data_IF_166884734758
#
_entry.id   IF_166884734758
#
_cell.length_a   1.000
_cell.length_b   1.000
_cell.length_c   1.000
_cell.angle_alpha   90.00
_cell.angle_beta   90.00
_cell.angle_gamma   90.00
#
_symmetry.space_group_name_H-M   'P 1'
#
loop_
_entity.id
_entity.type
_entity.pdbx_description
1 polymer ?
#
# COMPACT_ATOMS: atom_id res chain seq x y z
N UNK A 1 39.91 -46.86 -44.07
CA UNK A 1 38.60 -46.50 -44.70
C UNK A 1 37.82 -47.80 -45.14
N UNK A 2 38.38 -49.24 -45.53
CA UNK A 2 37.48 -50.00 -46.21
C UNK A 2 36.21 -50.52 -44.88
N UNK A 3 36.19 -50.17 -43.53
CA UNK A 3 35.46 -50.85 -42.71
C UNK A 3 33.65 -50.00 -42.76
N UNK A 4 33.99 -48.66 -43.13
CA UNK A 4 32.82 -47.64 -43.54
C UNK A 4 31.02 -47.72 -44.44
N UNK A 5 32.49 -48.30 -45.74
CA UNK A 5 31.14 -48.79 -47.05
C UNK A 5 30.77 -50.16 -46.30
N UNK A 6 30.83 -50.88 -45.86
CA UNK A 6 29.95 -51.91 -46.15
C UNK A 6 28.73 -51.42 -44.18
N UNK A 7 28.77 -50.89 -43.44
CA UNK A 7 28.34 -50.18 -42.58
C UNK A 7 27.35 -49.51 -43.16
N UNK A 8 27.46 -48.51 -43.80
CA UNK A 8 26.71 -47.85 -44.57
C UNK A 8 25.52 -48.87 -45.58
N UNK A 9 26.31 -49.32 -46.10
CA UNK A 9 25.30 -50.28 -46.94
C UNK A 9 24.29 -50.76 -46.04
N UNK A 10 24.45 -51.78 -45.22
CA UNK A 10 23.99 -52.42 -44.44
C UNK A 10 22.73 -51.17 -43.49
N UNK A 11 23.03 -50.14 -43.19
CA UNK A 11 22.12 -49.42 -42.66
C UNK A 11 21.03 -49.12 -43.72
N UNK A 12 21.62 -48.61 -44.92
CA UNK A 12 20.53 -48.35 -45.90
C UNK A 12 19.65 -49.59 -46.55
N UNK A 13 19.93 -51.01 -46.53
CA UNK A 13 19.40 -51.68 -47.01
C UNK A 13 18.17 -52.01 -45.93
N UNK A 14 18.50 -52.57 -44.66
CA UNK A 14 17.70 -52.00 -43.78
C UNK A 14 16.11 -51.07 -42.93
N UNK A 15 16.61 -50.11 -44.28
CA UNK A 15 15.66 -48.91 -44.47
C UNK A 15 14.84 -48.81 -45.41
N UNK A 16 15.34 -49.62 -46.63
CA UNK A 16 14.68 -50.01 -47.77
C UNK A 16 13.65 -51.34 -47.92
N UNK A 17 14.55 -52.52 -47.25
CA UNK A 17 13.52 -53.24 -46.73
C UNK A 17 12.32 -53.50 -46.87
N UNK A 18 11.65 -52.86 -45.38
CA UNK A 18 10.42 -52.33 -44.80
C UNK A 18 10.03 -50.96 -45.56
N UNK A 19 10.47 -50.83 -46.71
CA UNK A 19 9.63 -50.00 -47.57
C UNK A 19 9.16 -50.46 -48.99
N UNK A 20 9.82 -51.79 -49.50
CA UNK A 20 9.18 -52.38 -50.79
C UNK A 20 8.65 -53.23 -50.24
N UNK A 21 8.42 -53.91 -49.16
CA UNK A 21 7.79 -55.22 -49.04
C UNK A 21 5.86 -54.59 -48.92
N UNK A 22 6.06 -54.04 -48.60
CA UNK A 22 4.55 -53.02 -48.43
C UNK A 22 3.89 -51.73 -48.66
N UNK A 23 4.60 -51.38 -50.47
CA UNK A 23 4.31 -51.43 -51.57
C UNK A 23 3.85 -52.54 -52.33
N UNK A 24 4.40 -53.43 -52.22
CA UNK A 24 3.77 -54.77 -52.23
C UNK A 24 2.61 -55.48 -51.65
N UNK A 25 2.37 -54.94 -50.39
CA UNK A 25 1.29 -55.19 -49.24
C UNK A 25 0.41 -54.55 -49.40
N UNK A 26 0.57 -53.47 -50.18
CA UNK A 26 -0.92 -52.20 -50.19
C UNK A 26 -1.08 -51.77 -48.47
N UNK A 27 0.20 -51.88 -47.53
CA UNK A 27 -0.67 -51.32 -46.60
C UNK A 27 -0.06 -49.56 -46.47
N UNK A 28 -0.97 -49.11 -45.21
CA UNK A 28 -0.92 -47.64 -45.22
C UNK A 28 0.46 -46.27 -45.33
N UNK A 29 0.98 -45.81 -45.78
CA UNK A 29 1.81 -45.23 -45.89
C UNK A 29 2.67 -44.70 -44.93
N UNK A 30 1.50 -44.70 -44.20
CA UNK A 30 2.25 -43.86 -42.37
C UNK A 30 2.91 -45.05 -41.61
N UNK A 31 2.20 -46.05 -41.96
CA UNK A 31 3.29 -47.61 -41.26
C UNK A 31 4.26 -47.84 -41.80
N UNK A 32 4.73 -47.69 -43.19
CA UNK A 32 5.89 -48.06 -43.56
C UNK A 32 6.86 -46.46 -43.37
N UNK A 33 6.97 -45.60 -43.36
CA UNK A 33 7.26 -44.33 -42.65
C UNK A 33 7.62 -45.04 -41.44
N UNK A 34 6.90 -45.54 -40.66
CA UNK A 34 7.10 -45.57 -39.22
C UNK A 34 8.67 -46.56 -38.60
N UNK A 35 8.16 -47.89 -39.34
CA UNK A 35 8.97 -48.77 -39.30
C UNK A 35 10.42 -48.90 -40.24
N UNK A 36 10.40 -47.89 -41.00
CA UNK A 36 11.56 -47.48 -41.67
C UNK A 36 12.29 -46.63 -41.14
N UNK A 37 11.64 -45.98 -39.88
CA UNK A 37 12.18 -44.57 -38.94
C UNK A 37 12.53 -45.84 -37.57
N UNK A 38 11.90 -46.85 -37.59
CA UNK A 38 12.47 -47.49 -36.51
C UNK A 38 13.84 -48.40 -36.72
N UNK A 39 13.27 -48.59 -38.06
CA UNK A 39 14.69 -49.39 -38.28
C UNK A 39 15.80 -48.86 -38.53
N UNK A 40 15.80 -48.09 -38.90
CA UNK A 40 17.27 -47.29 -39.11
C UNK A 40 17.63 -46.08 -38.02
N UNK A 41 16.89 -45.63 -36.86
CA UNK A 41 17.15 -45.31 -35.77
C UNK A 41 17.67 -46.74 -34.76
N UNK A 42 17.39 -47.93 -35.08
CA UNK A 42 17.81 -49.05 -34.43
C UNK A 42 19.02 -49.69 -35.07
N UNK A 43 19.44 -49.44 -36.07
CA UNK A 43 20.49 -49.84 -36.72
C UNK A 43 21.26 -49.29 -36.39
N UNK A 44 21.19 -47.98 -36.71
CA UNK A 44 22.27 -46.84 -36.12
C UNK A 44 22.89 -47.02 -34.87
N UNK A 45 22.04 -47.13 -33.58
CA UNK A 45 22.13 -47.54 -32.35
C UNK A 45 23.01 -48.43 -32.14
N UNK A 46 22.54 -49.55 -32.72
CA UNK A 46 23.41 -51.27 -32.68
C UNK A 46 25.32 -50.68 -33.32
N UNK A 47 25.52 -49.65 -34.55
CA UNK A 47 26.44 -49.82 -35.08
C UNK A 47 26.88 -48.42 -34.18
N UNK A 48 26.63 -47.77 -33.24
CA UNK A 48 27.13 -46.95 -32.18
C UNK A 48 27.61 -47.85 -31.15
N UNK A 49 26.99 -48.65 -30.66
CA UNK A 49 27.32 -49.22 -29.22
C UNK A 49 28.48 -49.94 -29.87
N UNK A 50 28.55 -51.23 -31.09
CA UNK A 50 29.39 -51.89 -31.51
C UNK A 50 30.98 -51.00 -31.61
N UNK A 51 30.73 -49.89 -32.45
CA UNK A 51 31.96 -49.10 -32.42
C UNK A 51 32.74 -48.88 -31.15
N UNK A 52 31.64 -48.37 -30.05
CA UNK A 52 32.20 -48.10 -28.85
C UNK A 52 32.21 -48.90 -27.85
N UNK A 53 32.08 -50.45 -28.49
CA UNK A 53 32.86 -51.58 -27.77
C UNK A 53 33.83 -52.02 -27.88
N UNK A 54 34.67 -51.65 -28.91
CA UNK A 54 35.82 -51.79 -29.02
C UNK A 54 36.95 -51.44 -28.96
N UNK A 55 37.50 -51.35 -27.51
CA UNK A 55 38.83 -51.10 -27.06
C UNK A 55 39.34 -51.34 -25.99
N UNK A 56 39.34 -53.01 -26.15
CA UNK A 56 40.20 -53.41 -24.92
C UNK A 56 40.76 -54.63 -25.70
N UNK A 57 41.69 -54.50 -26.29
CA UNK A 57 42.66 -55.63 -26.06
C UNK A 57 43.96 -54.77 -26.11
N UNK A 58 44.81 -55.13 -25.22
CA UNK A 58 46.84 -54.93 -25.56
C UNK A 58 47.11 -55.21 -26.43
N UNK A 59 48.28 -54.45 -26.46
CA UNK A 59 49.41 -54.21 -27.07
C UNK A 59 50.88 -53.92 -26.23
N UNK A 60 51.36 -54.58 -26.03
CA UNK A 60 52.64 -54.10 -24.70
C UNK A 60 53.69 -53.38 -26.21
N UNK A 61 54.29 -52.31 -25.55
CA UNK A 61 55.30 -51.16 -26.27
C UNK A 61 55.21 -50.33 -27.23
N UNK A 62 53.96 -49.63 -26.80
CA UNK A 62 54.24 -47.84 -27.52
C UNK A 62 54.45 -46.80 -26.55
N UNK A 63 55.12 -45.91 -27.01
CA UNK A 63 55.69 -44.91 -26.19
C UNK A 63 54.65 -44.13 -25.43
N UNK A 64 54.54 -43.85 -23.79
CA UNK A 64 53.66 -43.55 -23.62
C UNK A 64 52.50 -42.22 -24.60
N UNK A 65 51.74 -42.40 -24.61
CA UNK A 65 51.01 -41.23 -24.43
C UNK A 65 50.34 -40.33 -23.28
N UNK A 66 50.48 -39.13 -23.33
CA UNK A 66 50.09 -38.37 -22.40
C UNK A 66 48.68 -38.42 -21.81
N UNK A 67 48.91 -38.82 -20.56
CA UNK A 67 47.24 -39.24 -19.67
C UNK A 67 46.78 -38.15 -20.01
N UNK A 68 45.64 -38.24 -20.03
CA UNK A 68 44.05 -37.03 -20.44
C UNK A 68 44.84 -36.81 -19.13
N UNK A 69 44.80 -35.03 -19.13
CA UNK A 69 45.02 -34.27 -18.06
C UNK A 69 43.73 -34.90 -17.03
N UNK A 70 43.84 -35.48 -15.64
CA UNK A 70 42.62 -35.28 -14.67
C UNK A 70 41.68 -34.29 -14.82
N UNK A 71 40.74 -34.11 -14.71
CA UNK A 71 39.56 -33.02 -14.63
C UNK A 71 39.85 -32.10 -13.29
N UNK A 72 40.29 -31.09 -13.25
CA UNK A 72 40.84 -30.04 -11.89
C UNK A 72 39.54 -30.81 -10.84
N UNK A 73 40.21 -31.23 -9.76
CA UNK A 73 39.49 -31.54 -8.58
C UNK A 73 38.77 -30.09 -8.12
N UNK A 74 37.96 -29.88 -8.30
CA UNK A 74 36.82 -28.49 -7.82
C UNK A 74 36.96 -28.50 -6.30
N UNK A 75 37.28 -27.62 -5.66
CA UNK A 75 37.70 -27.48 -4.25
C UNK A 75 35.97 -27.15 -3.97
N UNK A 76 35.62 -28.27 -2.72
CA UNK A 76 34.40 -27.85 -2.04
C UNK A 76 34.18 -26.50 -1.12
N UNK A 77 32.97 -25.78 -1.47
CA UNK A 77 32.53 -24.43 -1.28
C UNK A 77 32.45 -24.57 0.53
N UNK A 78 32.61 -23.66 1.17
CA UNK A 78 33.12 -23.69 2.76
C UNK A 78 31.20 -21.97 3.14
N UNK A 79 30.94 -22.63 4.00
CA UNK A 79 30.08 -21.67 4.23
C UNK A 79 30.66 -20.58 5.58
N UNK A 80 30.20 -19.17 6.00
CA UNK A 80 30.51 -18.52 6.76
C UNK A 80 29.37 -17.66 6.99
N UNK A 81 28.51 -17.14 7.90
CA UNK A 81 27.65 -16.16 8.00
C UNK A 81 27.95 -15.03 8.44
N UNK A 82 27.64 -14.23 8.48
CA UNK A 82 27.44 -12.63 8.48
C UNK A 82 26.16 -12.30 9.58
N UNK A 83 26.09 -12.17 10.56
CA UNK A 83 24.86 -11.23 11.34
C UNK A 83 25.03 -9.82 12.14
N UNK A 84 23.86 -9.11 11.46
CA UNK A 84 23.99 -7.89 11.73
C UNK A 84 24.78 -6.75 11.60
N UNK A 85 25.63 -6.68 10.70
CA UNK A 85 26.51 -6.18 10.31
C UNK A 85 25.88 -4.81 9.74
N UNK A 86 26.33 -3.69 10.77
CA UNK A 86 25.56 -2.40 10.35
C UNK A 86 26.61 -1.73 8.70
N UNK A 87 25.89 -1.13 8.30
CA UNK A 87 25.88 -0.75 6.75
C UNK A 87 25.17 0.64 6.88
N UNK A 88 26.28 1.71 6.36
CA UNK A 88 25.28 2.74 6.76
C UNK A 88 24.56 3.17 5.37
N UNK A 89 23.22 3.84 5.64
CA UNK A 89 22.45 4.31 4.37
C UNK A 89 22.72 5.34 4.20
N UNK A 90 21.62 5.77 3.29
CA UNK A 90 22.16 7.33 2.55
C UNK A 90 21.73 8.04 3.41
N UNK A 91 20.90 7.95 4.50
CA UNK A 91 20.95 9.04 5.35
C UNK A 91 21.60 8.84 6.41
N UNK A 92 22.01 10.26 6.73
CA UNK A 92 22.97 10.49 8.07
C UNK A 92 21.97 9.43 9.57
N UNK A 93 23.04 9.05 10.26
CA UNK A 93 22.44 8.72 11.54
C UNK A 93 21.23 6.77 11.30
N UNK A 94 21.60 6.90 10.35
CA UNK A 94 20.87 5.31 10.07
C UNK A 94 21.50 4.41 9.36
N UNK A 95 21.51 2.97 10.04
CA UNK A 95 22.49 2.29 9.25
C UNK A 95 21.48 0.98 9.28
N UNK A 96 21.97 0.21 8.04
CA UNK A 96 21.14 -1.05 8.29
C UNK A 96 21.56 -1.90 8.96
N UNK A 97 20.73 -3.30 9.49
CA UNK A 97 21.50 -4.08 9.50
C UNK A 97 21.89 -5.35 8.44
N UNK A 98 22.49 -5.68 8.46
CA UNK A 98 23.04 -7.03 7.33
C UNK A 98 23.05 -8.41 7.88
N UNK A 99 22.70 -9.20 7.36
CA UNK A 99 22.76 -10.75 7.54
C UNK A 99 22.96 -11.57 6.19
N UNK A 100 23.68 -12.44 6.13
CA UNK A 100 23.53 -13.45 4.70
C UNK A 100 24.84 -14.46 5.11
N UNK A 101 23.90 -15.60 4.11
CA UNK A 101 24.77 -16.42 4.23
C UNK A 101 26.05 -16.71 2.97
N UNK A 102 27.42 -16.22 3.17
CA UNK A 102 28.62 -16.70 2.51
C UNK A 102 28.85 -18.16 2.15
N UNK A 103 28.95 -18.08 0.84
CA UNK A 103 29.58 -19.39 -0.21
C UNK A 103 31.38 -19.08 -0.43
N UNK A 104 31.90 -19.64 -0.08
CA UNK A 104 33.18 -19.51 -0.82
C UNK A 104 34.25 -20.94 -0.67
N UNK A 105 35.15 -20.09 -1.38
CA UNK A 105 36.11 -21.34 -2.07
C UNK A 105 37.90 -20.56 -1.83
N UNK A 106 38.79 -21.12 -1.89
CA UNK A 106 40.10 -20.70 -2.11
C UNK A 106 40.46 -20.86 -3.61
N UNK A 107 41.08 -19.84 -4.46
CA UNK A 107 41.41 -19.61 -5.58
C UNK A 107 42.69 -20.57 -5.63
N UNK A 108 42.75 -21.39 -6.95
CA UNK A 108 43.47 -22.58 -6.79
C UNK A 108 44.75 -21.81 -7.39
N UNK A 109 45.54 -20.76 -7.75
CA UNK A 109 46.92 -20.37 -7.95
C UNK A 109 47.25 -19.67 -6.41
N UNK A 110 47.01 -19.52 -5.44
CA UNK A 110 47.14 -19.20 -4.01
C UNK A 110 46.52 -20.65 -3.16
N UNK A 111 46.18 -21.58 -3.77
CA UNK A 111 45.48 -22.30 -2.56
C UNK A 111 47.05 -23.14 -1.94
N UNK A 112 48.51 -23.44 -2.78
CA UNK A 112 49.92 -24.00 -2.30
C UNK A 112 50.58 -22.93 -1.42
N UNK A 113 49.89 -21.95 -1.10
CA UNK A 113 50.75 -21.13 -0.22
C UNK A 113 50.00 -21.43 1.40
N UNK A 114 50.97 -21.87 2.70
CA UNK A 114 50.27 -22.30 3.29
C UNK A 114 49.50 -20.96 4.38
N UNK A 115 48.66 -19.97 4.07
CA UNK A 115 47.79 -18.97 4.45
C UNK A 115 46.34 -19.25 4.34
N UNK A 116 45.94 -19.93 5.70
CA UNK A 116 44.74 -20.10 5.75
C UNK A 116 43.61 -19.39 4.52
N UNK A 117 42.99 -19.69 3.57
CA UNK A 117 42.16 -18.96 3.22
C UNK A 117 40.93 -18.21 3.94
N UNK A 118 41.06 -17.17 4.61
CA UNK A 118 40.75 -16.61 5.83
C UNK A 118 38.89 -16.63 5.92
N UNK A 119 37.80 -17.16 6.48
CA UNK A 119 36.65 -16.68 5.99
C UNK A 119 36.72 -15.34 6.76
N UNK A 120 37.30 -14.67 7.31
CA UNK A 120 36.91 -12.96 6.78
C UNK A 120 37.61 -12.71 5.83
N UNK A 121 38.18 -12.73 4.56
CA UNK A 121 38.19 -12.01 3.70
C UNK A 121 37.51 -13.05 2.95
N UNK A 122 36.18 -13.54 2.57
CA UNK A 122 35.17 -13.61 1.81
C UNK A 122 34.09 -13.10 2.85
N UNK A 123 33.73 -12.61 3.78
CA UNK A 123 32.77 -12.11 4.67
C UNK A 123 33.38 -10.53 4.04
N UNK A 124 34.69 -10.08 4.55
CA UNK A 124 34.89 -8.59 4.09
C UNK A 124 34.66 -8.23 2.52
N UNK A 125 34.79 -9.36 1.86
CA UNK A 125 34.13 -8.82 0.10
C UNK A 125 32.57 -8.56 0.05
N UNK A 126 32.04 -9.34 0.63
CA UNK A 126 30.75 -9.19 0.70
C UNK A 126 30.09 -8.28 1.55
N UNK A 127 30.83 -8.26 2.63
CA UNK A 127 30.24 -6.71 3.18
C UNK A 127 30.47 -5.45 2.55
N UNK A 128 31.76 -5.62 2.10
CA UNK A 128 32.18 -4.45 1.07
C UNK A 128 31.83 -3.91 -0.20
N UNK A 129 30.65 -5.01 -0.57
CA UNK A 129 30.15 -5.30 -1.83
C UNK A 129 28.75 -4.66 -1.28
N UNK A 130 28.13 -5.15 -0.71
CA UNK A 130 27.08 -5.07 0.00
C UNK A 130 26.91 -3.36 0.66
N UNK A 131 27.74 -2.87 1.16
CA UNK A 131 28.02 -1.61 1.65
C UNK A 131 27.81 -0.58 -0.04
N UNK A 132 28.71 -1.06 -0.95
CA UNK A 132 28.90 -0.21 -2.29
C UNK A 132 27.35 0.25 -2.71
N UNK A 133 26.13 -0.86 -2.73
CA UNK A 133 24.98 -0.75 -2.91
C UNK A 133 23.90 0.01 -1.76
N UNK A 134 24.03 -0.49 -0.75
CA UNK A 134 23.62 0.24 0.41
C UNK A 134 23.34 1.67 0.83
N UNK A 135 24.51 2.41 0.44
CA UNK A 135 25.27 3.54 0.61
C UNK A 135 24.40 4.29 0.23
N UNK A 136 23.71 4.18 -1.04
CA UNK A 136 22.82 5.36 -1.86
C UNK A 136 21.61 4.78 -1.51
N UNK A 137 20.99 4.15 -0.73
CA UNK A 137 19.78 3.71 -0.76
C UNK A 137 19.49 4.14 1.08
N UNK A 138 18.19 5.04 0.31
CA UNK A 138 16.99 5.53 1.72
C UNK A 138 16.36 4.41 2.92
N UNK A 139 16.79 4.97 4.23
CA UNK A 139 16.48 3.87 5.35
C UNK A 139 15.08 3.09 5.23
N UNK A 140 14.22 4.33 4.60
CA UNK A 140 12.83 3.78 4.29
C UNK A 140 12.80 2.77 2.87
N UNK A 141 13.65 2.43 2.62
CA UNK A 141 13.62 1.73 1.51
C UNK A 141 14.33 -0.15 1.55
N UNK A 142 14.37 -0.21 2.94
CA UNK A 142 14.96 -1.42 3.23
C UNK A 142 14.50 -2.95 2.30
N UNK A 143 13.56 -2.83 2.30
CA UNK A 143 13.00 -3.97 1.53
C UNK A 143 13.49 -3.86 -0.47
N UNK A 144 13.47 -2.79 -1.02
CA UNK A 144 14.04 -2.52 -2.03
C UNK A 144 15.29 -2.77 -2.16
N UNK A 145 16.38 -2.09 -1.05
CA UNK A 145 17.53 -2.41 -1.12
C UNK A 145 18.21 -4.09 -0.82
N UNK A 146 17.38 -5.08 -0.44
CA UNK A 146 17.25 -6.33 0.10
C UNK A 146 17.87 -6.96 -1.50
N UNK A 147 16.67 -6.29 -2.36
CA UNK A 147 16.33 -7.20 -3.71
C UNK A 147 18.06 -6.98 -4.60
N UNK A 148 18.26 -5.44 -4.53
CA UNK A 148 19.32 -5.40 -5.07
C UNK A 148 20.77 -6.00 -4.22
N UNK A 149 20.57 -6.28 -3.61
CA UNK A 149 21.92 -7.05 -2.80
C UNK A 149 21.64 -8.28 -2.91
N UNK A 150 20.22 -9.05 -3.00
CA UNK A 150 20.32 -10.50 -3.80
C UNK A 150 20.75 -10.72 -5.00
N UNK A 151 20.59 -9.72 -5.90
CA UNK A 151 21.18 -9.99 -7.25
C UNK A 151 22.74 -9.78 -7.18
N UNK A 152 23.24 -8.53 -6.24
CA UNK A 152 24.14 -8.47 -6.66
C UNK A 152 25.32 -9.37 -5.85
N UNK A 153 25.15 -9.93 -4.75
CA UNK A 153 26.12 -10.48 -4.31
C UNK A 153 25.70 -12.14 -4.59
N UNK A 154 24.71 -12.59 -5.41
CA UNK A 154 24.66 -13.90 -5.53
C UNK A 154 25.61 -14.09 -6.60
N UNK A 155 26.22 -13.61 -7.29
CA UNK A 155 27.63 -13.81 -8.35
C UNK A 155 28.61 -13.93 -7.38
N UNK A 156 29.29 -15.27 -7.58
CA UNK A 156 30.98 -15.36 -7.52
C UNK A 156 31.96 -14.78 -7.94
N UNK A 157 32.70 -13.64 -6.96
CA UNK A 157 33.76 -13.00 -7.42
C UNK A 157 34.61 -12.93 -6.55
N UNK A 158 36.22 -12.60 -6.77
CA UNK A 158 37.46 -12.70 -6.30
C UNK A 158 37.30 -11.60 -5.28
N UNK A 159 37.85 -11.81 -4.01
CA UNK A 159 38.28 -10.72 -3.10
C UNK A 159 39.31 -9.81 -3.77
N UNK A 160 39.40 -8.56 -3.03
CA UNK A 160 40.56 -7.08 -3.30
C UNK A 160 41.80 -8.17 -3.13
N UNK A 161 42.26 -9.25 -2.66
CA UNK A 161 43.23 -9.70 -2.46
C UNK A 161 43.53 -10.81 -3.60
N UNK A 162 42.19 -11.37 -4.38
CA UNK A 162 42.33 -12.49 -5.18
C UNK A 162 42.75 -13.72 -4.91
N UNK A 163 42.57 -14.11 -3.46
CA UNK A 163 42.73 -15.27 -2.75
C UNK A 163 41.29 -16.21 -2.49
N UNK A 164 39.92 -15.84 -2.37
CA UNK A 164 38.84 -16.26 -2.07
C UNK A 164 38.45 -15.31 -3.48
N UNK A 165 37.37 -17.30 -3.59
CA UNK A 165 35.92 -16.23 -3.99
C UNK A 165 34.60 -16.43 -3.43
N UNK A 166 34.08 -15.98 -2.85
CA UNK A 166 32.83 -15.91 -2.52
C UNK A 166 31.79 -14.75 -3.32
N UNK A 167 30.30 -15.75 -2.88
CA UNK A 167 29.11 -15.02 -3.11
C UNK A 167 28.13 -15.22 -1.94
N UNK A 168 27.47 -14.44 -1.70
CA UNK A 168 26.35 -14.62 -0.36
C UNK A 168 24.83 -15.21 -1.17
N UNK A 169 24.07 -15.79 -0.33
CA UNK A 169 22.89 -16.34 -0.12
C UNK A 169 22.24 -16.09 1.19
N UNK A 170 20.57 -16.10 1.29
CA UNK A 170 19.76 -15.45 2.75
C UNK A 170 20.07 -14.56 3.16
N UNK A 171 20.42 -13.39 1.96
CA UNK A 171 20.35 -11.98 2.39
C UNK A 171 19.16 -11.52 2.99
N UNK A 172 19.36 -10.71 4.23
CA UNK A 172 18.32 -10.33 5.03
C UNK A 172 18.86 -8.71 5.11
N UNK A 173 18.20 -7.91 5.29
CA UNK A 173 18.44 -6.45 5.37
C UNK A 173 17.30 -5.64 6.21
N UNK A 174 17.14 -5.43 7.26
CA UNK A 174 16.89 -4.45 7.78
C UNK A 174 17.57 -3.50 8.67
N UNK A 175 16.02 -2.19 9.40
CA UNK A 175 16.15 -1.39 9.95
C UNK A 175 16.11 -1.91 11.14
N UNK A 176 17.37 -1.11 12.26
CA UNK A 176 17.17 -1.16 13.72
C UNK A 176 15.36 -0.99 14.05
N UNK A 177 14.94 -1.41 15.14
CA UNK A 177 13.31 -0.97 15.05
C UNK A 177 13.08 0.38 15.14
N UNK A 178 13.97 0.77 16.23
CA UNK A 178 13.37 2.04 16.53
C UNK A 178 14.14 3.19 15.64
N UNK A 179 14.76 2.80 14.63
CA UNK A 179 14.88 4.05 13.31
C UNK A 179 13.77 3.53 12.51
N UNK A 180 13.33 2.70 12.22
CA UNK A 180 12.30 1.67 11.20
C UNK A 180 10.63 2.91 11.72
N UNK A 181 10.43 3.22 13.64
CA UNK A 181 9.62 3.68 13.92
C UNK A 181 9.71 5.03 13.64
N UNK A 182 10.64 5.27 13.74
CA UNK A 182 10.82 7.15 13.62
C UNK A 182 10.48 7.42 12.56
N UNK A 183 11.20 6.31 11.19
CA UNK A 183 10.89 7.07 10.04
C UNK A 183 9.63 7.14 9.47
N UNK A 184 8.95 6.33 10.31
CA UNK A 184 6.53 6.10 10.35
C UNK A 184 6.61 7.54 10.72
N UNK A 185 7.12 7.58 12.10
CA UNK A 185 6.42 8.65 12.91
C UNK A 185 6.36 9.84 11.45
N UNK A 186 7.98 9.78 11.48
CA UNK A 186 8.22 11.08 10.34
C UNK A 186 7.47 11.33 9.21
N UNK A 187 7.62 10.28 8.47
CA UNK A 187 6.44 9.93 7.18
C UNK A 187 5.13 10.54 7.46
N UNK A 188 4.31 9.78 8.21
CA UNK A 188 3.13 10.23 8.95
C UNK A 188 2.89 11.84 9.24
N UNK A 189 3.93 12.07 10.17
CA UNK A 189 3.88 13.55 10.20
C UNK A 189 3.92 14.56 9.03
N UNK A 190 4.72 14.12 7.82
CA UNK A 190 5.15 14.70 6.87
C UNK A 190 3.10 15.37 5.92
N UNK A 191 3.02 13.70 6.49
CA UNK A 191 1.37 13.67 5.12
C UNK A 191 0.27 14.37 6.23
N UNK A 192 0.26 14.51 7.15
CA UNK A 192 -0.37 15.51 8.11
C UNK A 192 -0.45 16.61 8.22
N UNK A 193 0.95 17.18 8.08
CA UNK A 193 1.14 18.53 7.64
C UNK A 193 0.45 19.04 5.98
N UNK A 194 0.79 18.47 5.36
CA UNK A 194 0.54 18.23 3.63
C UNK A 194 -1.39 18.18 3.43
N UNK A 195 -1.89 17.28 4.51
CA UNK A 195 -3.22 17.26 4.68
C UNK A 195 -3.95 18.86 4.97
N UNK A 196 -3.53 18.85 6.48
CA UNK A 196 -3.53 20.25 6.63
C UNK A 196 -3.66 21.08 6.32
N UNK A 197 -2.19 21.69 5.34
CA UNK A 197 -1.89 22.89 4.77
C UNK A 197 -2.67 22.85 3.26
N UNK A 198 -3.44 21.74 2.95
CA UNK A 198 -4.19 21.90 1.71
C UNK A 198 -5.95 22.42 2.51
N UNK A 199 -6.29 21.65 3.75
CA UNK A 199 -7.69 22.05 4.40
C UNK A 199 -7.46 23.37 4.73
N UNK A 200 -6.36 24.00 5.02
CA UNK A 200 -6.00 25.28 5.46
C UNK A 200 -6.54 26.11 4.30
N UNK A 201 -5.76 26.15 2.86
CA UNK A 201 -5.80 26.86 1.64
C UNK A 201 -6.82 26.77 0.84
N UNK A 202 -7.75 25.42 1.10
CA UNK A 202 -8.80 25.31 0.66
C UNK A 202 -9.89 25.92 1.27
N UNK A 203 -9.80 26.06 3.00
CA UNK A 203 -10.51 26.99 3.51
C UNK A 203 -10.85 28.60 3.67
N UNK A 204 -9.21 28.80 2.73
CA UNK A 204 -8.72 30.39 2.61
C UNK A 204 -9.18 30.33 1.48
N UNK A 205 -9.73 29.85 0.38
CA UNK A 205 -10.07 29.78 -0.98
C UNK A 205 -11.64 29.83 -0.86
N UNK A 206 -12.26 29.40 0.36
CA UNK A 206 -13.90 29.03 0.30
C UNK A 206 -14.09 30.42 0.89
N UNK A 207 -13.43 30.88 1.68
CA UNK A 207 -13.47 31.83 2.67
C UNK A 207 -13.32 33.59 1.45
N UNK A 208 -12.41 33.17 1.05
CA UNK A 208 -12.65 34.25 -0.54
C UNK A 208 -13.23 34.50 -1.43
N UNK A 209 -13.14 33.05 -1.99
CA UNK A 209 -14.87 32.86 -2.80
C UNK A 209 -15.91 33.37 -1.97
N UNK A 210 -16.18 32.95 -1.16
CA UNK A 210 -17.64 33.33 -0.35
C UNK A 210 -17.81 35.04 -0.26
N UNK A 211 -16.47 35.73 0.05
CA UNK A 211 -16.21 37.10 0.49
C UNK A 211 -15.91 38.06 -0.92
N UNK A 212 -15.11 37.61 -1.91
CA UNK A 212 -14.56 38.63 -2.71
C UNK A 212 -16.34 38.72 -4.06
N UNK A 213 -16.24 37.66 -4.47
CA UNK A 213 -17.23 36.64 -5.28
C UNK A 213 -18.48 37.18 -4.97
N UNK A 214 -19.42 35.84 -4.01
CA UNK A 214 -20.57 35.89 -3.83
C UNK A 214 -20.86 36.78 -2.62
N UNK A 215 -20.31 37.23 -2.17
CA UNK A 215 -21.05 38.56 -0.85
C UNK A 215 -20.50 39.73 -0.79
N UNK A 216 -19.87 39.93 -2.24
CA UNK A 216 -19.38 41.34 -2.24
C UNK A 216 -20.22 42.14 -2.38
N UNK A 217 -21.61 41.40 -3.10
CA UNK A 217 -22.80 42.72 -2.93
C UNK A 217 -24.00 41.79 -3.00
N UNK A 218 -24.99 42.05 -2.71
CA UNK A 218 -26.40 41.98 -2.61
C UNK A 218 -26.97 40.81 -3.88
N UNK A 219 -26.60 41.61 -5.08
CA UNK A 219 -26.66 40.80 -6.11
C UNK A 219 -25.97 40.12 -6.55
N UNK A 220 -24.57 40.02 -6.67
CA UNK A 220 -23.61 38.67 -6.74
C UNK A 220 -24.03 37.63 -5.23
N UNK A 221 -24.76 38.19 -4.56
CA UNK A 221 -25.33 36.81 -3.34
C UNK A 221 -26.66 36.25 -4.37
N UNK A 222 -27.12 37.19 -5.02
CA UNK A 222 -28.52 36.76 -5.14
C UNK A 222 -27.92 35.97 -6.74
N UNK A 223 -27.17 36.66 -7.57
CA UNK A 223 -26.77 35.60 -8.78
C UNK A 223 -26.25 34.37 -8.36
N UNK A 224 -25.72 34.08 -6.95
CA UNK A 224 -25.15 33.11 -6.86
C UNK A 224 -26.42 31.96 -6.36
N UNK A 225 -27.18 32.52 -5.75
CA UNK A 225 -28.48 32.06 -4.83
C UNK A 225 -29.00 31.08 -6.17
N UNK A 226 -29.48 31.35 -7.05
CA UNK A 226 -30.31 31.08 -8.59
C UNK A 226 -29.41 30.55 -9.06
N UNK A 227 -28.14 30.40 -9.55
CA UNK A 227 -26.82 29.60 -10.25
C UNK A 227 -26.84 28.03 -9.11
N UNK A 228 -27.79 27.99 -7.78
CA UNK A 228 -28.08 27.03 -7.70
C UNK A 228 -29.50 26.09 -7.69
N UNK A 229 -30.33 27.60 -7.37
CA UNK A 229 -31.39 26.81 -7.52
C UNK A 229 -32.17 27.16 -8.76
N UNK A 230 -32.23 27.12 -10.24
CA UNK A 230 -32.43 28.13 -11.17
C UNK A 230 -33.81 28.22 -11.24
N UNK A 231 -34.43 27.41 -11.11
CA UNK A 231 -36.07 27.14 -10.71
C UNK A 231 -36.94 28.00 -9.85
N UNK A 232 -36.70 28.85 -8.63
CA UNK A 232 -36.66 29.46 -7.95
C UNK A 232 -36.73 30.90 -7.69
N UNK A 233 -37.38 31.60 -9.04
CA UNK A 233 -37.36 32.79 -9.11
C UNK A 233 -38.13 33.34 -8.33
N UNK A 234 -38.93 33.20 -7.78
CA UNK A 234 -39.88 33.69 -6.89
C UNK A 234 -39.34 33.78 -5.60
N UNK A 235 -38.56 32.80 -4.82
CA UNK A 235 -38.09 32.80 -3.44
C UNK A 235 -36.63 33.50 -3.81
N UNK A 236 -36.14 33.41 -4.57
CA UNK A 236 -34.74 34.80 -5.28
C UNK A 236 -34.94 35.74 -4.96
N UNK A 237 -36.61 36.83 -5.36
CA UNK A 237 -37.01 37.89 -4.65
C UNK A 237 -37.02 37.80 -3.67
N UNK A 238 -37.79 36.68 -2.90
CA UNK A 238 -38.20 36.67 -1.25
C UNK A 238 -36.51 37.08 -0.66
N UNK A 239 -35.71 36.68 -1.35
CA UNK A 239 -34.56 36.44 -0.40
C UNK A 239 -33.07 37.51 -0.69
N UNK A 240 -33.52 38.50 -1.80
CA UNK A 240 -33.13 39.74 -1.70
C UNK A 240 -32.59 40.40 -0.31
N UNK A 241 -33.91 40.75 0.45
CA UNK A 241 -33.33 41.23 1.93
C UNK A 241 -32.74 40.91 2.74
N UNK A 242 -33.03 39.00 2.72
CA UNK A 242 -31.57 38.28 3.93
C UNK A 242 -30.22 38.24 3.02
N UNK A 243 -30.17 37.96 1.63
CA UNK A 243 -29.05 38.16 1.51
C UNK A 243 -28.16 39.69 0.96
N UNK A 244 -28.81 40.70 1.35
CA UNK A 244 -28.81 42.22 1.25
C UNK A 244 -28.09 42.27 2.40
N UNK A 245 -28.41 41.77 3.53
CA UNK A 245 -28.11 41.62 5.41
C UNK A 245 -26.96 40.98 5.53
N UNK A 246 -26.86 39.91 4.97
CA UNK A 246 -25.66 38.63 4.99
C UNK A 246 -24.16 39.61 4.06
N UNK A 247 -24.75 39.98 2.94
CA UNK A 247 -23.27 40.39 2.25
C UNK A 247 -23.08 42.16 2.93
N UNK A 248 -23.82 42.75 3.28
CA UNK A 248 -23.39 43.63 4.01
C UNK A 248 -22.77 43.59 5.47
N UNK A 249 -23.16 42.66 6.54
CA UNK A 249 -22.68 41.77 7.23
C UNK A 249 -21.14 40.80 7.41
N UNK A 250 -21.07 40.56 6.09
CA UNK A 250 -19.76 39.89 5.70
C UNK A 250 -18.21 40.63 4.94
N UNK A 251 -18.76 42.01 4.65
CA UNK A 251 -18.00 42.90 4.40
C UNK A 251 -17.78 44.44 5.35
N UNK A 252 -18.49 44.35 6.61
CA UNK A 252 -18.84 45.27 7.95
C UNK A 252 -19.10 46.02 7.63
N UNK A 253 -20.30 46.13 6.31
CA UNK A 253 -21.03 47.55 5.75
C UNK A 253 -22.54 47.73 6.53
N UNK A 254 -22.98 48.68 6.24
CA UNK A 254 -24.37 49.24 6.59
C UNK A 254 -25.48 48.46 5.26
N UNK A 255 -26.67 47.84 5.50
CA UNK A 255 -27.17 47.54 4.64
C UNK A 255 -27.80 48.47 3.80
N UNK A 256 -27.28 48.48 2.08
CA UNK A 256 -27.43 49.77 1.27
C UNK A 256 -28.89 49.94 1.60
N UNK A 257 -29.24 51.68 1.53
CA UNK A 257 -31.15 51.94 1.70
C UNK A 257 -31.84 51.36 0.57
N UNK A 258 -31.75 51.08 -0.72
CA UNK A 258 -32.04 50.52 -1.72
C UNK A 258 -32.80 49.25 -0.83
N UNK A 259 -32.06 48.50 0.22
CA UNK A 259 -33.01 46.87 0.78
C UNK A 259 -33.49 47.23 2.24
N UNK A 260 -33.15 48.66 2.45
CA UNK A 260 -33.78 48.35 3.89
C UNK A 260 -35.22 48.08 4.34
N UNK A 261 -35.93 48.32 3.49
CA UNK A 261 -37.03 48.13 3.41
C UNK A 261 -37.53 46.80 3.22
N UNK A 262 -37.12 45.80 3.00
CA UNK A 262 -37.27 44.64 2.80
C UNK A 262 -36.53 43.40 4.00
N UNK A 263 -36.25 44.55 4.84
CA UNK A 263 -35.43 44.08 6.24
C UNK A 263 -36.60 43.86 7.06
N UNK A 264 -36.78 42.25 7.15
CA UNK A 264 -37.90 42.08 8.47
C UNK A 264 -37.35 42.49 9.86
N UNK A 265 -37.91 43.42 10.53
CA UNK A 265 -37.43 43.69 11.83
C UNK A 265 -36.77 42.74 12.46
N UNK A 266 -36.08 43.23 13.52
CA UNK A 266 -35.49 42.15 14.48
C UNK A 266 -36.73 42.04 15.57
N UNK A 267 -37.29 40.67 15.54
CA UNK A 267 -38.59 40.59 16.44
C UNK A 267 -38.06 40.42 17.78
N UNK A 268 -38.18 41.23 19.17
CA UNK A 268 -37.89 41.48 20.42
C UNK A 268 -36.33 41.80 20.43
N UNK A 269 -36.26 43.28 20.79
CA UNK A 269 -35.88 43.78 21.62
C UNK A 269 -36.89 44.76 22.42
N UNK A 270 -37.34 44.29 23.81
CA UNK A 270 -38.26 45.28 24.75
C UNK A 270 -37.05 46.68 24.53
N UNK A 271 -37.70 47.59 23.83
CA UNK A 271 -37.73 48.83 23.72
C UNK A 271 -37.95 49.68 25.23
N UNK A 272 -36.67 49.67 25.89
CA UNK A 272 -36.47 50.07 27.40
C UNK A 272 -36.19 52.07 27.15
N UNK A 273 -37.91 52.26 26.46
CA UNK A 273 -38.00 53.99 26.80
C UNK A 273 -39.36 53.90 28.16
N UNK A 274 -38.88 53.82 29.34
CA UNK A 274 -39.36 54.86 30.17
C UNK A 274 -39.18 54.04 31.67
N UNK A 275 -37.83 54.27 31.95
CA UNK A 275 -37.63 54.50 33.88
C UNK A 275 -35.71 54.99 33.98
N UNK A 276 -35.93 56.05 34.31
CA UNK A 276 -34.74 56.98 34.66
C UNK A 276 -33.41 55.80 35.15
N UNK A 277 -32.39 55.70 35.22
CA UNK A 277 -31.20 55.48 35.81
C UNK A 277 -30.98 56.16 37.15
N UNK A 278 -29.85 55.67 38.28
CA UNK A 278 -29.50 54.29 38.55
C UNK A 278 -30.04 54.07 40.02
N UNK A 279 -29.78 52.89 40.86
CA UNK A 279 -29.11 52.99 41.92
C UNK A 279 -28.78 51.31 42.20
N UNK A 280 -27.29 51.32 42.42
CA UNK A 280 -26.31 50.96 43.03
C UNK A 280 -26.87 50.60 44.63
N UNK A 281 -26.91 49.34 44.64
CA UNK A 281 -26.99 49.16 46.52
C UNK A 281 -26.59 47.62 46.37
N UNK A 282 -25.17 47.16 46.86
CA UNK A 282 -24.50 46.18 47.54
C UNK A 282 -25.47 44.42 47.99
N UNK A 283 -25.27 43.60 47.61
CA UNK A 283 -24.42 42.73 48.07
C UNK A 283 -25.01 41.17 49.03
N UNK A 284 -24.29 40.33 49.19
CA UNK A 284 -22.96 39.81 48.47
C UNK A 284 -23.19 38.37 48.02
N UNK A 285 -21.79 38.23 46.88
CA UNK A 285 -20.84 36.77 47.22
C UNK A 285 -21.17 35.68 47.03
N UNK A 286 -20.62 35.11 45.46
CA UNK A 286 -20.83 33.87 45.74
C UNK A 286 -19.60 33.87 43.83
N UNK A 287 -18.24 33.86 44.72
CA UNK A 287 -17.49 33.73 43.85
C UNK A 287 -17.53 32.37 42.93
N UNK A 288 -17.12 32.20 41.35
CA UNK A 288 -16.28 31.39 40.47
C UNK A 288 -16.69 30.57 40.85
N UNK A 289 -17.48 29.95 39.67
CA UNK A 289 -17.89 28.74 39.21
C UNK A 289 -17.18 28.91 37.86
N UNK A 290 -16.22 28.84 36.95
CA UNK A 290 -16.04 28.16 35.81
C UNK A 290 -17.20 27.28 35.31
N UNK A 291 -18.38 27.91 34.53
CA UNK A 291 -19.19 27.06 33.95
C UNK A 291 -18.60 26.03 32.69
N UNK A 292 -18.29 24.96 33.29
CA UNK A 292 -18.20 23.69 32.48
C UNK A 292 -19.45 23.63 31.07
N UNK A 293 -18.86 24.20 30.32
CA UNK A 293 -20.32 23.60 29.26
C UNK A 293 -20.09 22.87 28.29
N UNK A 294 -19.61 21.54 28.93
CA UNK A 294 -19.70 20.49 27.54
C UNK A 294 -20.50 19.61 28.29
N UNK A 295 -21.83 19.81 29.04
CA UNK A 295 -22.50 19.34 29.48
C UNK A 295 -24.33 19.58 29.08
N UNK A 296 -24.13 19.81 27.95
CA UNK A 296 -25.75 20.54 27.06
C UNK A 296 -25.44 19.31 26.55
N UNK A 297 -24.53 18.12 25.85
CA UNK A 297 -24.83 17.36 24.58
C UNK A 297 -25.40 16.20 24.96
N UNK A 298 -26.54 15.41 25.52
CA UNK A 298 -26.83 14.32 26.26
C UNK A 298 -25.66 12.71 25.12
N UNK A 299 -25.52 11.89 25.77
CA UNK A 299 -25.04 10.54 24.91
C UNK A 299 -26.13 10.13 23.71
N UNK A 300 -27.25 10.26 23.98
CA UNK A 300 -28.82 10.03 23.14
C UNK A 300 -28.59 10.90 21.85
N UNK A 301 -28.23 12.38 22.23
CA UNK A 301 -27.59 13.71 21.27
C UNK A 301 -26.83 12.96 20.35
N UNK A 302 -25.49 12.86 20.67
CA UNK A 302 -24.31 12.41 19.70
C UNK A 302 -24.75 11.11 18.99
N UNK A 303 -25.47 10.31 19.81
CA UNK A 303 -26.01 9.03 18.66
C UNK A 303 -26.94 9.20 17.96
N UNK A 304 -27.99 10.19 17.91
CA UNK A 304 -28.65 10.81 16.74
C UNK A 304 -27.91 11.08 15.69
N UNK A 305 -27.00 12.07 16.23
CA UNK A 305 -26.04 12.53 15.23
C UNK A 305 -25.39 11.80 14.23
N UNK A 306 -24.58 11.16 14.96
CA UNK A 306 -23.78 9.84 14.15
C UNK A 306 -25.06 9.10 13.55
N UNK A 307 -26.16 8.54 13.93
CA UNK A 307 -27.43 7.87 12.74
C UNK A 307 -27.57 8.65 11.61
N UNK A 308 -27.62 9.89 11.82
CA UNK A 308 -28.34 11.16 11.14
C UNK A 308 -26.92 11.23 9.80
N UNK A 309 -25.73 11.20 10.20
CA UNK A 309 -24.38 11.46 9.53
C UNK A 309 -24.35 9.93 8.34
N UNK A 310 -24.80 8.90 8.69
CA UNK A 310 -24.67 7.43 8.40
C UNK A 310 -25.45 7.40 7.48
N UNK A 311 -26.76 8.04 7.11
CA UNK A 311 -27.97 8.08 6.55
C UNK A 311 -28.80 7.35 7.23
N UNK A 312 -29.11 6.58 8.50
CA UNK A 312 -29.73 5.85 8.99
C UNK A 312 -31.11 6.61 9.47
N UNK A 313 -32.07 6.64 8.82
CA UNK A 313 -33.48 7.31 9.45
C UNK A 313 -34.00 6.43 10.59
N UNK A 314 -34.99 6.96 11.31
CA UNK A 314 -35.77 6.36 12.57
C UNK A 314 -36.68 5.05 12.51
N UNK A 315 -37.10 5.17 10.35
CA UNK A 315 -38.24 4.68 9.55
C UNK A 315 -37.68 3.25 9.24
N UNK A 316 -36.18 3.23 9.52
CA UNK A 316 -35.56 2.16 8.72
C UNK A 316 -35.52 0.95 9.49
N UNK A 317 -35.61 -0.37 9.52
CA UNK A 317 -35.40 -1.48 10.51
C UNK A 317 -33.86 -1.80 10.82
N UNK A 318 -32.90 -1.19 10.08
CA UNK A 318 -31.63 -1.39 9.99
C UNK A 318 -31.03 -0.28 11.42
N UNK A 319 -31.97 1.32 11.62
CA UNK A 319 -31.99 1.87 12.94
C UNK A 319 -32.30 1.12 13.95
N UNK A 320 -33.60 0.36 14.11
CA UNK A 320 -34.06 -0.03 15.06
C UNK A 320 -32.81 -1.02 16.15
N UNK A 321 -32.73 -2.36 14.61
CA UNK A 321 -31.36 -3.00 15.16
C UNK A 321 -30.12 -2.57 15.45
N UNK A 322 -29.63 -1.20 14.60
CA UNK A 322 -28.46 -0.86 15.56
C UNK A 322 -28.36 0.00 16.92
N UNK A 323 -29.45 0.78 17.14
CA UNK A 323 -29.80 1.36 18.09
C UNK A 323 -30.17 -0.04 19.18
N UNK A 324 -30.51 -1.04 19.45
CA UNK A 324 -30.93 -2.13 20.30
C UNK A 324 -29.53 -2.73 20.37
N UNK A 325 -28.59 -3.09 19.28
CA UNK A 325 -27.41 -3.63 19.46
C UNK A 325 -26.49 -2.58 20.56
N UNK A 326 -26.32 -1.33 20.42
CA UNK A 326 -25.27 0.13 21.21
C UNK A 326 -26.04 -0.28 22.34
N UNK A 327 -27.34 -0.09 22.61
CA UNK A 327 -27.97 -0.21 24.12
C UNK A 327 -27.51 -1.44 24.73
N UNK A 328 -27.33 -2.95 24.11
CA UNK A 328 -27.30 -4.09 24.66
C UNK A 328 -25.80 -3.90 24.65
N UNK A 329 -24.75 -3.16 24.13
CA UNK A 329 -23.38 -3.11 24.73
C UNK A 329 -22.67 -2.43 25.65
N UNK A 330 -23.63 -1.11 25.98
CA UNK A 330 -23.80 -0.45 26.92
C UNK A 330 -23.94 -1.10 28.18
N UNK A 331 -25.28 -2.16 28.20
CA UNK A 331 -25.27 -2.31 29.74
C UNK A 331 -24.57 -3.52 29.79
N UNK A 332 -23.75 -4.45 28.56
CA UNK A 332 -22.81 -5.12 28.49
C UNK A 332 -21.92 -4.99 29.37
N UNK A 333 -21.16 -3.59 29.53
CA UNK A 333 -20.30 -2.48 29.81
C UNK A 333 -20.31 -2.04 31.13
N UNK A 334 -21.83 -2.40 31.89
CA UNK A 334 -22.43 -1.28 32.73
C UNK A 334 -22.90 0.04 33.15
N UNK A 335 -22.99 0.24 32.06
CA UNK A 335 -22.99 1.90 31.41
C UNK A 335 -24.51 1.97 31.18
N UNK A 336 -25.66 1.82 32.34
CA UNK A 336 -26.72 1.46 32.50
C UNK A 336 -27.43 2.45 32.16
N UNK A 337 -26.77 4.21 32.94
CA UNK A 337 -27.44 4.99 32.44
C UNK A 337 -27.64 5.69 31.06
N UNK A 338 -26.38 5.54 30.43
CA UNK A 338 -26.53 5.66 28.46
C UNK A 338 -26.76 4.88 28.22
N UNK A 339 -27.67 4.16 28.70
CA UNK A 339 -28.23 2.83 27.73
C UNK A 339 -29.79 3.37 27.71
N UNK A 340 -30.21 3.72 29.50
CA UNK A 340 -31.62 4.39 29.82
C UNK A 340 -31.56 5.97 29.26
N UNK A 341 -31.23 6.51 28.88
CA UNK A 341 -31.44 7.96 28.43
C UNK A 341 -31.16 7.46 26.68
N UNK A 342 -31.03 6.17 26.13
CA UNK A 342 -30.98 6.23 24.52
C UNK A 342 -32.54 5.42 24.31
N UNK A 343 -32.46 4.57 25.56
CA UNK A 343 -34.17 4.19 25.59
C UNK A 343 -35.39 4.98 25.74
N UNK A 344 -35.04 5.98 26.63
CA UNK A 344 -36.04 6.87 26.57
C UNK A 344 -36.39 7.79 25.28
N UNK A 345 -35.42 7.74 24.63
CA UNK A 345 -35.74 8.55 22.94
C UNK A 345 -36.38 7.70 22.09
N UNK A 346 -35.96 6.42 21.86
CA UNK A 346 -36.20 5.52 20.77
C UNK A 346 -37.96 5.41 21.31
N UNK A 347 -38.42 4.84 22.34
CA UNK A 347 -39.64 4.88 22.88
C UNK A 347 -41.27 5.99 22.35
N UNK A 348 -40.09 7.60 22.64
CA UNK A 348 -40.84 8.61 22.26
C UNK A 348 -40.68 8.70 20.67
N UNK A 349 -40.09 8.11 19.56
CA UNK A 349 -40.27 8.18 18.41
C UNK A 349 -40.85 7.16 17.73
N UNK A 350 -41.28 6.03 18.29
CA UNK A 350 -41.84 5.28 17.58
C UNK A 350 -43.43 5.21 18.04
N UNK A 351 -43.73 6.18 18.93
CA UNK A 351 -45.70 5.91 18.94
C UNK A 351 -46.26 7.78 18.49
N UNK A 352 -45.59 7.89 17.19
CA UNK A 352 -46.21 9.41 16.75
C UNK A 352 -46.87 8.82 15.65
N UNK A 353 -48.06 7.97 15.73
CA UNK A 353 -48.58 7.70 14.11
C UNK A 353 -50.05 6.40 14.21
N UNK A 354 -51.06 6.93 14.51
CA UNK A 354 -52.09 6.29 14.44
C UNK A 354 -53.14 5.66 15.07
N UNK A 355 -54.40 7.29 14.79
CA UNK A 355 -55.36 6.90 15.20
C UNK A 355 -56.59 6.08 15.50
N UNK A 356 -57.50 6.63 16.85
CA UNK A 356 -58.52 5.40 17.10
C UNK A 356 -59.24 4.78 16.25
N UNK A 357 -60.20 3.60 16.58
CA UNK A 357 -61.07 2.92 16.31
C UNK A 357 -61.86 1.88 17.12
N UNK A 358 -62.62 1.48 17.56
CA UNK A 358 -63.63 1.21 18.62
C UNK A 358 -64.18 -0.39 18.10
N UNK A 359 -63.67 -1.46 19.20
CA UNK A 359 -64.39 -2.23 19.92
C UNK A 359 -64.80 -3.52 19.12
N UNK A 360 -64.72 -4.74 19.70
CA UNK A 360 -65.61 -6.53 19.84
C UNK A 360 -64.53 -7.48 20.44
N UNK A 361 -65.89 -7.12 21.73
CA UNK A 361 -65.42 -8.20 22.93
C UNK A 361 -65.72 -9.67 21.95
N UNK A 362 -64.44 -10.75 22.09
CA UNK A 362 -65.03 -12.32 21.97
C UNK A 362 -64.13 -13.13 23.36
N UNK A 363 -64.56 -13.79 23.42
CA UNK A 363 -63.69 -14.66 24.85
C UNK A 363 -63.19 -15.97 24.52
N UNK A 364 -62.57 -16.46 25.45
CA UNK A 364 -62.09 -18.03 25.58
C UNK A 364 -61.10 -18.53 24.89
N UNK A 365 -60.45 -19.44 25.27
CA UNK A 365 -60.38 -20.86 26.15
C UNK A 365 -58.47 -21.21 25.50
N UNK A 366 -58.36 -21.69 27.20
CA UNK A 366 -57.45 -23.07 27.56
C UNK A 366 -56.46 -23.17 26.52
N UNK A 367 -55.00 -23.43 27.23
CA UNK A 367 -54.23 -24.39 27.40
C UNK A 367 -53.11 -24.77 26.44
N UNK A 368 -51.97 -25.42 26.82
CA UNK A 368 -50.95 -26.52 26.82
C UNK A 368 -50.41 -26.37 25.39
N UNK A 369 -48.62 -26.40 25.02
CA UNK A 369 -47.59 -26.84 25.80
C UNK A 369 -46.67 -26.66 26.23
N UNK A 370 -46.13 -26.49 27.07
CA UNK A 370 -44.42 -26.01 27.37
C UNK A 370 -43.58 -27.30 26.36
N UNK A 371 -42.09 -27.30 26.72
CA UNK A 371 -41.55 -27.00 28.16
C UNK A 371 -40.70 -25.94 28.17
N UNK A 372 -39.47 -25.33 28.78
CA UNK A 372 -39.08 -24.53 29.51
C UNK A 372 -37.14 -24.11 29.10
N UNK A 373 -36.52 -23.30 30.00
CA UNK A 373 -35.13 -23.11 29.59
C UNK A 373 -34.23 -23.31 30.77
N UNK A 374 -33.03 -22.42 31.26
CA UNK A 374 -32.38 -21.48 30.91
C UNK A 374 -30.85 -22.12 31.44
N UNK A 375 -29.87 -21.48 31.32
CA UNK A 375 -28.65 -20.97 31.79
C UNK A 375 -27.34 -21.59 31.36
N UNK A 376 -26.46 -20.41 30.95
CA UNK A 376 -24.75 -20.05 31.03
C UNK A 376 -24.06 -20.98 31.27
N UNK A 377 -22.22 -20.73 31.62
CA UNK A 377 -21.73 -19.42 30.81
C UNK A 377 -19.97 -19.48 29.85
N UNK A 378 -19.32 -18.31 29.68
CA UNK A 378 -18.45 -17.84 29.21
C UNK A 378 -17.60 -19.00 29.00
N UNK A 379 -16.15 -18.95 27.99
CA UNK A 379 -15.19 -19.68 28.23
C UNK A 379 -13.81 -19.17 28.48
N UNK A 380 -13.15 -19.68 28.90
CA UNK A 380 -11.34 -19.72 28.68
C UNK A 380 -10.72 -20.45 29.40
N UNK A 381 -9.69 -20.78 28.32
CA UNK A 381 -8.25 -22.05 28.78
C UNK A 381 -8.24 -23.06 27.89
N UNK A 382 -7.11 -23.19 26.47
CA UNK A 382 -6.46 -23.97 25.87
C UNK A 382 -6.00 -24.99 26.63
N UNK A 383 -5.50 -26.12 26.45
CA UNK A 383 -5.35 -27.38 25.01
C UNK A 383 -5.20 -28.60 25.41
N UNK A 384 -5.42 -29.61 24.73
CA UNK A 384 -3.78 -30.30 24.52
C UNK A 384 -3.37 -30.78 22.92
N UNK A 385 -1.90 -31.64 23.55
CA UNK A 385 -1.22 -32.07 22.27
C UNK A 385 -1.12 -33.59 21.96
N UNK A 386 -0.60 -33.85 20.46
CA UNK A 386 -0.59 -35.02 19.86
C UNK A 386 -0.88 -36.10 20.09
N UNK A 387 -1.05 -36.73 18.95
CA UNK A 387 -0.46 -37.89 18.18
C UNK A 387 -0.18 -37.78 17.05
N UNK A 388 0.91 -38.10 15.97
CA UNK A 388 0.89 -38.84 14.72
C UNK A 388 -0.29 -39.47 14.12
N UNK A 389 0.40 -39.02 12.58
CA UNK A 389 0.70 -40.21 11.22
C UNK A 389 1.14 -39.13 10.66
N UNK A 390 2.19 -39.11 9.82
CA UNK A 390 2.56 -39.06 8.62
C UNK A 390 2.56 -40.61 7.40
N UNK A 391 2.91 -40.63 6.03
CA UNK A 391 3.96 -40.36 5.41
C UNK A 391 2.64 -39.96 3.76
N UNK A 392 3.14 -38.85 3.16
CA UNK A 392 4.13 -39.08 1.93
C UNK A 392 3.52 -37.59 0.56
N UNK A 393 4.77 -37.32 0.34
CA UNK A 393 5.34 -36.59 -0.87
C UNK A 393 4.40 -36.05 -1.73
N UNK A 394 4.68 -34.50 -2.05
CA UNK A 394 4.73 -33.45 -2.98
C UNK A 394 5.72 -33.74 -4.13
N UNK A 395 6.23 -33.78 -5.81
CA UNK A 395 5.50 -32.30 -5.69
C UNK A 395 5.14 -32.52 -7.21
N UNK A 396 4.59 -31.48 -8.11
CA UNK A 396 4.83 -30.67 -9.48
C UNK A 396 3.83 -30.15 -10.03
N UNK A 397 3.61 -28.87 -9.90
CA UNK A 397 4.27 -27.71 -10.78
C UNK A 397 4.01 -27.40 -12.29
N UNK A 398 3.00 -26.73 -12.97
CA UNK A 398 3.16 -25.65 -13.79
C UNK A 398 2.29 -26.53 -15.27
N UNK A 399 2.09 -25.49 -16.39
CA UNK A 399 1.85 -23.94 -16.25
C UNK A 399 0.58 -23.55 -16.64
N UNK A 400 0.49 -22.20 -16.25
CA UNK A 400 -0.84 -21.34 -16.77
C UNK A 400 -0.89 -20.89 -17.75
N UNK A 401 -1.26 -20.65 -19.12
CA UNK A 401 -1.38 -19.96 -19.86
C UNK A 401 -2.33 -19.52 -20.65
N UNK A 402 -2.61 -17.72 -20.74
CA UNK A 402 -3.85 -16.96 -20.96
C UNK A 402 -3.84 -16.82 -22.54
N UNK A 403 -5.22 -16.19 -22.02
CA UNK A 403 -6.20 -15.62 -22.67
C UNK A 403 -7.48 -16.37 -23.17
N UNK A 404 -8.86 -15.59 -22.77
CA UNK A 404 -10.00 -15.93 -23.28
C UNK A 404 -10.82 -14.65 -22.85
N UNK A 405 -11.06 -13.53 -23.87
CA UNK A 405 -12.27 -12.73 -23.71
C UNK A 405 -13.57 -13.52 -23.19
N UNK A 406 -14.38 -12.56 -22.39
CA UNK A 406 -16.08 -12.49 -22.95
C UNK A 406 -16.30 -11.20 -22.19
N UNK A 407 -16.54 -10.50 -23.36
CA UNK A 407 -17.60 -9.48 -23.22
C UNK A 407 -18.70 -9.99 -23.08
N UNK A 408 -19.61 -9.19 -22.31
CA UNK A 408 -21.02 -8.51 -21.84
C UNK A 408 -20.70 -7.72 -21.18
N UNK A 409 -20.95 -6.31 -21.45
CA UNK A 409 -22.19 -5.69 -22.03
C UNK A 409 -23.09 -5.67 -20.63
N UNK A 410 -22.95 -4.36 -19.65
CA UNK A 410 -23.94 -3.32 -19.88
C UNK A 410 -23.76 -2.21 -19.19
N UNK A 411 -23.70 -1.21 -19.11
CA UNK A 411 -24.83 -0.12 -18.20
C UNK A 411 -23.32 0.35 -17.19
N UNK A 412 -22.34 1.29 -17.64
CA UNK A 412 -22.34 2.74 -16.36
C UNK A 412 -22.46 3.63 -17.12
N UNK A 413 -23.75 4.74 -17.50
CA UNK A 413 -23.75 6.15 -16.65
C UNK A 413 -22.76 7.12 -17.62
N UNK A 414 -22.96 7.80 -18.36
CA UNK A 414 -22.51 9.03 -18.79
C UNK A 414 -21.84 9.76 -17.45
N UNK A 415 -20.58 10.18 -17.65
CA UNK A 415 -20.03 11.56 -17.03
C UNK A 415 -19.80 12.30 -18.60
N UNK A 416 -20.82 13.32 -18.88
CA UNK A 416 -20.41 14.39 -19.66
C UNK A 416 -19.22 15.54 -18.57
N UNK A 417 -18.18 15.88 -19.52
CA UNK A 417 -17.76 17.18 -19.24
C UNK A 417 -16.09 17.43 -20.09
N UNK A 418 -16.76 17.20 -21.71
CA UNK A 418 -15.68 17.43 -22.62
C UNK A 418 -15.92 18.51 -22.98
N UNK A 419 -14.92 19.91 -22.80
CA UNK A 419 -14.58 20.80 -23.74
C UNK A 419 -13.65 20.64 -24.03
N UNK A 420 -13.85 20.92 -25.62
CA UNK A 420 -12.48 21.23 -26.65
C UNK A 420 -12.96 22.35 -26.98
N UNK A 421 -11.53 23.87 -26.86
CA UNK A 421 -10.68 23.32 -27.23
C UNK A 421 -10.54 23.91 -28.54
N UNK A 422 -9.95 25.44 -28.12
CA UNK A 422 -8.78 26.69 -28.96
C UNK A 422 -8.06 27.15 -28.46
N UNK A 423 -7.16 26.46 -29.21
CA UNK A 423 -5.95 26.86 -30.09
C UNK A 423 -5.87 28.63 -29.30
N UNK A 424 -4.03 28.17 -28.70
CA UNK A 424 -3.28 29.22 -28.56
C UNK A 424 -1.85 28.72 -27.74
N UNK A 425 -0.92 29.13 -29.24
CA UNK A 425 0.48 27.95 -28.94
C UNK A 425 1.07 28.08 -27.62
N UNK A 426 2.12 27.55 -27.24
CA UNK A 426 3.17 27.64 -25.99
C UNK A 426 4.13 28.44 -26.22
N UNK A 427 4.22 29.29 -25.25
CA UNK A 427 5.75 30.12 -25.82
C UNK A 427 6.92 29.20 -24.56
N UNK A 428 8.03 28.73 -25.56
CA UNK A 428 9.26 28.18 -24.95
C UNK A 428 9.94 29.10 -23.43
N UNK A 429 10.31 27.88 -22.90
CA UNK A 429 11.73 28.24 -22.03
C UNK A 429 12.12 29.96 -21.59
N UNK A 430 12.25 30.22 -20.08
CA UNK A 430 13.36 30.95 -19.59
C UNK A 430 14.04 29.67 -18.71
N UNK A 431 14.74 29.02 -19.00
CA UNK A 431 16.15 29.17 -18.19
C UNK A 431 16.77 30.39 -17.96
N UNK A 432 17.19 31.24 -17.00
CA UNK A 432 18.08 32.36 -16.73
C UNK A 432 18.54 32.30 -15.05
N UNK A 433 19.57 31.47 -15.38
CA UNK A 433 20.51 31.87 -14.21
C UNK A 433 21.55 33.28 -14.77
N UNK A 434 21.84 34.30 -14.04
CA UNK A 434 23.07 35.31 -14.25
C UNK A 434 22.33 36.62 -13.62
N UNK A 435 22.77 37.47 -13.11
CA UNK A 435 23.68 37.69 -12.06
C UNK A 435 23.29 39.15 -11.74
N UNK A 436 23.82 39.36 -10.25
CA UNK A 436 24.61 40.36 -9.49
C UNK A 436 25.47 40.10 -8.42
N UNK A 437 26.48 39.88 -8.73
CA UNK A 437 28.09 40.31 -8.48
C UNK A 437 27.79 41.38 -7.51
N UNK A 438 28.22 40.72 -5.77
CA UNK A 438 28.70 41.86 -5.03
C UNK A 438 29.65 41.69 -4.81
N UNK A 439 31.07 42.43 -5.67
CA UNK A 439 32.06 42.59 -5.10
C UNK A 439 33.04 42.91 -3.96
N UNK A 440 34.09 42.04 -3.83
CA UNK A 440 35.35 41.91 -2.79
C UNK A 440 35.99 43.32 -3.13
N UNK A 441 36.51 43.96 -1.80
CA UNK A 441 37.78 44.76 -2.03
C UNK A 441 37.51 45.90 -0.93
N UNK A 442 38.83 46.31 -0.64
CA UNK A 442 39.78 46.05 -0.59
C UNK A 442 41.10 45.95 0.80
N UNK A 443 41.95 44.73 0.32
CA UNK A 443 42.75 45.40 1.66
C UNK A 443 43.58 46.08 1.66
N UNK A 444 43.84 47.20 2.48
CA UNK A 444 45.04 48.12 2.56
C UNK A 444 45.90 47.57 3.45
N UNK A 445 47.35 47.24 3.44
CA UNK A 445 48.04 47.04 4.07
C UNK A 445 48.54 48.40 4.40
N UNK A 446 50.33 48.82 5.01
CA UNK A 446 50.95 49.74 5.41
C UNK A 446 50.39 49.97 6.93
N UNK A 447 51.07 50.23 8.08
CA UNK A 447 52.79 50.01 8.09
C UNK A 447 52.48 50.22 9.45
N UNK A 448 53.73 50.13 10.44
CA UNK A 448 54.04 50.52 11.42
C UNK A 448 54.14 50.78 12.99
N UNK A 449 55.45 50.53 13.29
CA UNK A 449 55.39 50.84 14.90
C UNK A 449 54.79 50.61 16.06
N UNK A 450 55.57 50.47 17.26
CA UNK A 450 56.60 50.58 17.84
C UNK A 450 56.75 49.73 18.70
N UNK A 451 58.83 49.21 19.37
CA UNK A 451 59.33 49.10 20.87
C UNK A 451 58.84 47.66 21.13
N UNK A 452 59.11 46.90 21.80
CA UNK A 452 60.70 46.85 22.21
C UNK A 452 61.56 46.25 23.23
N UNK A 453 61.71 45.15 23.30
CA UNK A 453 62.86 44.62 24.76
C UNK A 453 63.19 43.08 24.11
#
# INVERSE_FOLDING_TARGET
MKHRFPILLFVALCGLAPAVLGNLLHWSAWLWGFMAMVTTSGSLLLVVTVLSGSSAAADPYEPGEPEPPRPPTEQPYQETRVIDAALPSAADGYDFLFSATVWWKPVPEHANRSDDASPALAVSSVVSRALEVVRREEPGRASFARYLLEGELGVLLPDRSGRVNALAADVALTLAPADRERLRKLNDLRKDEEIWEYEREHERNKRRYLGDDVLKSAGSAVVWWLARHENEIDKAVGMIGPLAQIAAAANDEEVPELFRHLLVPPVGVPSEETAGNPLWDDRPGRGGAMFDREEEVGVSDRLLLLLAAVGLKPDMDEYTVFVHRVVRSLDAAGLREAADEIRRIVLLVSDGGGDEGPEERLSGEQDNTGPWPPRSPRPDGSPPADTAAEPNADPDTGPFTPGATRSDANEQTQSWYSTTGDNLTPPHFWNASQNRHRSAGPRTGDEDNEAGS
#
